data_IF_656817826068
#
_entry.id   IF_656817826068
#
_cell.length_a   1.000
_cell.length_b   1.000
_cell.length_c   1.000
_cell.angle_alpha   90.00
_cell.angle_beta   90.00
_cell.angle_gamma   90.00
#
_symmetry.space_group_name_H-M   'P 1'
#
loop_
_entity.id
_entity.type
_entity.pdbx_description
1 polymer ?
#
# COMPACT_ATOMS: atom_id res chain seq x y z
N UNK A 1 12.86 11.09 -51.22
CA UNK A 1 13.53 11.88 -50.03
C UNK A 1 13.69 11.76 -49.00
N UNK A 2 13.51 11.53 -47.92
CA UNK A 2 12.69 12.06 -46.30
C UNK A 2 13.05 13.16 -45.81
N UNK A 3 13.04 13.81 -45.04
CA UNK A 3 14.05 15.17 -44.87
C UNK A 3 13.56 14.47 -43.46
N UNK A 4 14.82 14.00 -42.41
CA UNK A 4 14.64 13.49 -40.99
C UNK A 4 15.98 14.64 -40.59
N UNK A 5 15.43 14.97 -39.02
CA UNK A 5 15.67 16.35 -38.65
C UNK A 5 17.33 16.06 -37.77
N UNK A 6 17.35 14.59 -37.68
CA UNK A 6 19.17 14.25 -37.38
C UNK A 6 19.74 13.95 -38.20
N UNK A 7 19.54 13.81 -39.65
CA UNK A 7 20.50 14.06 -40.61
C UNK A 7 20.57 15.56 -40.79
N UNK A 8 20.35 16.19 -40.40
CA UNK A 8 20.94 17.74 -40.41
C UNK A 8 22.01 17.48 -38.88
N UNK A 9 22.96 18.02 -39.94
CA UNK A 9 23.97 18.77 -38.77
C UNK A 9 24.06 20.42 -37.77
N UNK A 10 23.37 21.14 -38.86
CA UNK A 10 23.72 22.07 -38.30
C UNK A 10 22.59 22.21 -37.68
N UNK A 11 22.16 22.95 -36.57
CA UNK A 11 21.22 22.91 -35.55
C UNK A 11 20.10 24.26 -36.25
N UNK A 12 20.74 24.91 -36.88
CA UNK A 12 19.63 25.77 -37.71
C UNK A 12 18.71 25.15 -38.73
N UNK A 13 19.56 24.84 -39.35
CA UNK A 13 18.77 23.95 -40.61
C UNK A 13 17.99 22.96 -39.43
N UNK A 14 18.56 22.21 -39.00
CA UNK A 14 17.30 21.10 -38.11
C UNK A 14 16.67 21.95 -37.33
N UNK A 15 16.35 22.70 -36.77
CA UNK A 15 15.21 23.58 -36.29
C UNK A 15 14.06 24.13 -37.65
N UNK A 16 14.68 24.65 -38.62
CA UNK A 16 13.76 25.12 -39.87
C UNK A 16 12.95 23.29 -40.62
N UNK A 17 13.85 22.49 -40.01
CA UNK A 17 13.24 21.17 -40.60
C UNK A 17 12.37 20.74 -39.94
N UNK A 18 12.16 20.65 -38.28
CA UNK A 18 11.34 20.52 -36.94
C UNK A 18 9.56 21.20 -37.46
N UNK A 19 10.41 22.93 -37.60
CA UNK A 19 9.17 23.68 -38.20
C UNK A 19 8.54 23.27 -39.10
N UNK A 20 9.33 22.93 -40.59
CA UNK A 20 8.06 22.76 -41.51
C UNK A 20 7.23 21.53 -41.11
N UNK A 21 8.30 20.82 -40.52
CA UNK A 21 7.24 19.26 -40.53
C UNK A 21 5.89 19.23 -39.38
N UNK A 22 6.38 20.38 -38.36
CA UNK A 22 5.06 20.34 -37.44
C UNK A 22 3.81 21.06 -38.20
N UNK A 23 4.80 22.81 -39.10
CA UNK A 23 3.36 22.95 -40.16
C UNK A 23 2.79 22.48 -41.09
N UNK A 24 3.80 21.94 -41.66
CA UNK A 24 3.53 20.35 -42.84
C UNK A 24 2.10 19.56 -42.04
N UNK A 25 2.19 18.62 -41.03
CA UNK A 25 1.61 18.03 -40.64
C UNK A 25 0.12 19.03 -39.85
N UNK A 26 0.59 19.96 -39.50
CA UNK A 26 -1.36 20.90 -38.84
C UNK A 26 -1.71 21.01 -40.27
N UNK A 27 -1.37 21.38 -41.41
CA UNK A 27 -2.36 21.62 -42.93
C UNK A 27 -2.78 20.41 -43.53
N UNK A 28 -1.57 19.52 -43.36
CA UNK A 28 -2.42 18.12 -44.04
C UNK A 28 -3.47 17.29 -42.95
N UNK A 29 -3.29 17.50 -41.58
CA UNK A 29 -4.08 16.92 -40.74
C UNK A 29 -5.54 18.00 -40.50
N UNK A 30 -5.21 19.22 -41.05
CA UNK A 30 -6.77 20.46 -40.66
C UNK A 30 -7.34 19.98 -42.49
N UNK A 31 -6.67 19.52 -43.37
CA UNK A 31 -7.07 18.99 -44.53
C UNK A 31 -8.49 17.99 -44.29
N UNK A 32 -7.46 16.64 -44.49
CA UNK A 32 -7.87 15.66 -43.65
C UNK A 32 -9.37 15.51 -42.99
N UNK A 33 -8.99 16.39 -41.93
CA UNK A 33 -9.83 15.65 -40.53
C UNK A 33 -10.86 16.71 -40.14
N UNK A 34 -10.77 17.74 -40.67
CA UNK A 34 -11.15 19.32 -40.25
C UNK A 34 -10.46 20.24 -39.03
N UNK A 35 -10.80 21.18 -38.72
CA UNK A 35 -9.90 22.16 -37.76
C UNK A 35 -10.36 20.95 -36.45
N UNK A 36 -9.51 19.94 -36.40
CA UNK A 36 -9.59 19.51 -35.57
C UNK A 36 -8.37 19.69 -34.33
N UNK A 37 -8.66 20.18 -33.20
CA UNK A 37 -7.37 19.93 -31.92
C UNK A 37 -6.83 19.29 -31.62
N UNK A 38 -5.08 20.11 -32.43
CA UNK A 38 -3.86 18.96 -31.69
C UNK A 38 -4.66 18.35 -30.75
N UNK A 39 -3.95 17.25 -30.54
CA UNK A 39 -4.23 16.13 -29.72
C UNK A 39 -4.98 16.77 -28.23
N UNK A 40 -6.16 16.88 -28.16
CA UNK A 40 -6.36 17.86 -26.91
C UNK A 40 -5.98 17.52 -25.97
N UNK A 41 -5.57 18.57 -25.02
CA UNK A 41 -5.24 18.27 -23.53
C UNK A 41 -6.07 17.38 -22.90
N UNK A 42 -5.94 16.41 -22.51
CA UNK A 42 -6.59 15.36 -21.85
C UNK A 42 -7.78 15.89 -21.19
N UNK A 43 -9.22 15.63 -22.03
CA UNK A 43 -10.54 15.98 -20.69
C UNK A 43 -10.32 15.82 -19.73
N UNK A 44 -10.93 17.22 -18.60
CA UNK A 44 -10.74 16.95 -17.85
C UNK A 44 -10.60 16.08 -16.70
N UNK A 45 -12.68 15.12 -16.84
CA UNK A 45 -12.86 13.78 -16.63
C UNK A 45 -11.74 13.06 -16.75
N UNK A 46 -11.56 12.34 -17.54
CA UNK A 46 -10.27 11.48 -17.77
C UNK A 46 -9.12 11.76 -16.80
N UNK A 47 -8.40 13.03 -16.81
CA UNK A 47 -7.60 13.04 -16.01
C UNK A 47 -7.95 12.86 -13.83
N UNK A 48 -9.30 13.60 -14.17
CA UNK A 48 -9.97 12.70 -12.60
C UNK A 48 -9.60 11.37 -12.62
N UNK A 49 -10.12 10.95 -13.68
CA UNK A 49 -10.59 9.09 -13.52
C UNK A 49 -9.29 8.54 -13.21
N UNK A 50 -8.01 9.46 -14.15
CA UNK A 50 -6.14 8.81 -13.69
C UNK A 50 -5.78 8.58 -12.57
N UNK A 51 -5.96 10.17 -12.10
CA UNK A 51 -5.98 10.36 -10.52
C UNK A 51 -6.49 9.68 -9.62
N UNK A 52 -7.80 9.31 -10.33
CA UNK A 52 -8.32 8.65 -8.60
C UNK A 52 -7.63 7.31 -9.12
N UNK A 53 -7.73 6.68 -9.91
CA UNK A 53 -6.99 5.39 -10.14
C UNK A 53 -5.83 5.13 -9.74
N UNK A 54 -4.84 6.34 -9.87
CA UNK A 54 -3.38 6.52 -8.75
C UNK A 54 -4.17 6.53 -7.59
N UNK A 55 -4.80 7.23 -6.95
CA UNK A 55 -5.25 7.21 -5.34
C UNK A 55 -5.47 5.54 -4.91
N UNK A 56 -6.22 5.03 -5.96
CA UNK A 56 -6.61 3.61 -5.68
C UNK A 56 -5.62 2.48 -5.66
N UNK A 57 -4.56 2.62 -6.67
CA UNK A 57 -3.50 1.57 -6.58
C UNK A 57 -2.55 2.17 -5.77
N UNK A 58 -2.08 3.26 -5.35
CA UNK A 58 -1.12 4.04 -3.92
C UNK A 58 -1.70 3.26 -2.50
N UNK A 59 -3.42 3.04 -2.08
CA UNK A 59 -3.28 2.61 -1.15
C UNK A 59 -3.18 1.20 -1.70
N UNK A 60 -3.32 0.47 -2.61
CA UNK A 60 -3.51 -1.32 -2.68
C UNK A 60 -2.03 -1.57 -2.55
N UNK A 61 -0.89 -0.32 -3.15
CA UNK A 61 0.38 -0.89 -3.41
C UNK A 61 0.87 -0.97 -1.62
N UNK A 62 0.08 0.13 -0.61
CA UNK A 62 0.68 0.19 0.68
C UNK A 62 0.25 -0.98 1.69
N UNK A 63 -1.30 -1.60 1.22
CA UNK A 63 -1.24 -2.53 1.62
C UNK A 63 -1.07 -4.62 0.98
N UNK A 64 0.13 -3.89 -0.08
CA UNK A 64 0.51 -5.48 -0.74
C UNK A 64 1.94 -5.67 -0.12
N UNK A 65 2.00 -7.23 0.12
CA UNK A 65 3.18 -7.54 0.73
C UNK A 65 4.11 -8.11 -0.04
N UNK A 66 3.40 -9.21 -1.17
CA UNK A 66 3.91 -9.74 -1.87
C UNK A 66 5.29 -8.71 -2.78
N UNK A 67 6.20 -9.19 -3.10
CA UNK A 67 7.12 -8.34 -3.76
C UNK A 67 6.94 -8.30 -5.21
N UNK A 68 6.57 -9.14 -5.73
CA UNK A 68 5.78 -9.44 -7.21
C UNK A 68 5.23 -8.52 -7.01
N UNK A 69 3.84 -8.16 -6.41
CA UNK A 69 2.81 -7.59 -6.64
C UNK A 69 3.18 -6.42 -6.48
N UNK A 70 3.61 -5.93 -5.73
CA UNK A 70 4.38 -4.55 -5.35
C UNK A 70 4.73 -4.33 -6.35
N UNK A 71 5.84 -4.80 -7.23
CA UNK A 71 6.46 -4.51 -8.55
C UNK A 71 5.07 -3.81 -9.57
N UNK A 72 4.82 -4.85 -9.74
CA UNK A 72 3.73 -4.62 -10.90
C UNK A 72 1.84 -3.62 -10.88
N UNK A 73 2.29 -3.08 -9.26
CA UNK A 73 1.42 -2.33 -8.94
C UNK A 73 1.67 -0.98 -9.01
N UNK A 74 3.38 -0.85 -8.61
CA UNK A 74 4.29 0.57 -8.53
C UNK A 74 4.46 0.95 -10.33
N UNK A 75 4.61 -0.16 -11.06
CA UNK A 75 4.86 -0.15 -12.60
C UNK A 75 3.45 0.79 -13.17
N UNK A 76 2.24 0.32 -12.58
CA UNK A 76 0.89 0.81 -13.29
C UNK A 76 0.70 2.20 -12.77
N UNK A 77 1.07 2.61 -11.26
CA UNK A 77 1.06 3.94 -11.07
C UNK A 77 1.97 4.66 -11.55
N UNK A 78 3.38 3.95 -12.29
CA UNK A 78 4.49 4.90 -13.18
C UNK A 78 3.88 5.34 -14.40
N UNK A 79 2.72 3.68 -15.18
CA UNK A 79 2.00 4.25 -16.84
C UNK A 79 1.45 5.39 -16.43
N UNK A 80 0.27 5.63 -15.25
CA UNK A 80 -0.40 6.18 -15.42
C UNK A 80 -0.14 7.71 -14.92
N UNK A 81 0.67 7.76 -14.33
CA UNK A 81 1.68 9.15 -14.01
C UNK A 81 2.12 9.97 -15.06
N UNK A 82 2.74 8.88 -16.08
CA UNK A 82 3.23 9.56 -17.52
C UNK A 82 2.25 10.27 -17.93
N UNK A 83 1.51 9.25 -18.11
CA UNK A 83 0.10 9.44 -19.10
C UNK A 83 -0.72 10.85 -18.82
N UNK A 84 -0.82 11.59 -17.41
CA UNK A 84 -0.80 13.03 -16.79
C UNK A 84 0.20 14.05 -17.27
N UNK A 85 1.01 13.57 -17.87
CA UNK A 85 2.49 14.43 -17.67
C UNK A 85 2.94 14.17 -15.81
N UNK A 86 3.28 13.33 -15.14
CA UNK A 86 3.57 13.24 -14.11
C UNK A 86 5.33 12.68 -13.71
N UNK A 87 5.61 13.28 -13.20
CA UNK A 87 6.59 12.13 -13.04
C UNK A 87 6.61 10.91 -11.61
N UNK A 88 6.79 9.78 -12.12
CA UNK A 88 6.05 8.79 -11.20
C UNK A 88 6.96 8.82 -9.95
N UNK A 89 6.18 8.69 -9.03
CA UNK A 89 6.51 8.45 -7.51
C UNK A 89 7.50 7.22 -7.43
N UNK A 90 9.03 7.64 -6.63
CA UNK A 90 9.82 6.41 -6.13
C UNK A 90 9.13 5.24 -5.20
N UNK A 91 9.84 3.86 -5.80
CA UNK A 91 9.14 2.96 -5.34
C UNK A 91 9.08 2.96 -3.13
N UNK A 92 10.31 4.00 -3.14
CA UNK A 92 10.15 3.92 -0.92
C UNK A 92 9.65 5.03 -0.51
N UNK A 93 9.46 6.28 -1.79
CA UNK A 93 8.41 7.18 -1.38
C UNK A 93 7.16 6.82 -1.27
N UNK A 94 6.45 6.34 -1.96
CA UNK A 94 5.45 5.44 -1.78
C UNK A 94 4.75 4.56 -0.67
N UNK A 95 5.81 4.60 0.43
CA UNK A 95 5.62 4.56 1.96
C UNK A 95 4.63 5.10 2.99
N UNK A 96 4.56 4.74 4.18
CA UNK A 96 3.47 5.56 4.81
C UNK A 96 4.50 6.25 5.59
N UNK A 97 3.93 7.72 5.61
CA UNK A 97 4.86 9.21 6.52
C UNK A 97 4.04 8.99 7.91
N UNK A 98 3.90 7.71 8.49
CA UNK A 98 3.48 7.62 9.87
C UNK A 98 3.75 6.76 9.92
N UNK A 99 4.01 5.83 11.26
CA UNK A 99 4.13 4.74 11.73
C UNK A 99 3.80 3.90 11.18
N UNK A 100 4.08 2.47 10.89
CA UNK A 100 3.81 1.74 10.36
C UNK A 100 2.87 0.56 11.15
N UNK A 101 1.33 -0.35 10.22
CA UNK A 101 0.52 -1.02 11.15
C UNK A 101 1.58 -1.54 11.79
N UNK A 102 2.67 -2.41 11.74
CA UNK A 102 3.91 -2.92 12.35
C UNK A 102 3.91 -2.55 13.34
N UNK A 103 4.83 -1.16 13.50
CA UNK A 103 5.33 -0.34 14.15
C UNK A 103 4.25 -0.36 15.61
N UNK A 104 3.21 0.14 15.27
CA UNK A 104 1.95 0.12 16.03
C UNK A 104 1.46 -0.86 16.95
N UNK A 105 1.98 -2.45 16.23
CA UNK A 105 1.95 -3.51 16.81
C UNK A 105 3.32 -4.20 17.34
N UNK A 106 4.44 -3.71 17.51
CA UNK A 106 5.50 -4.15 17.99
C UNK A 106 5.28 -3.92 19.24
N UNK A 107 5.51 -3.30 20.35
CA UNK A 107 5.29 -3.36 21.75
C UNK A 107 4.36 -4.42 21.75
N UNK A 108 3.08 -4.97 21.44
CA UNK A 108 2.28 -5.55 21.55
C UNK A 108 2.90 -6.96 21.78
N UNK A 109 3.60 -7.70 20.28
CA UNK A 109 4.26 -8.47 20.11
C UNK A 109 5.53 -8.89 20.99
N UNK A 110 5.98 -7.51 21.29
CA UNK A 110 7.50 -7.57 22.46
C UNK A 110 7.22 -7.76 23.78
N UNK A 111 6.05 -7.81 24.32
CA UNK A 111 5.10 -8.17 25.45
C UNK A 111 4.71 -9.57 25.52
N UNK A 112 4.32 -9.67 24.74
CA UNK A 112 3.56 -11.52 24.33
C UNK A 112 5.09 -12.36 24.11
N UNK A 113 6.49 -11.83 23.55
CA UNK A 113 7.46 -12.60 23.61
C UNK A 113 7.77 -12.69 25.14
N UNK A 114 7.37 -11.62 25.97
CA UNK A 114 7.94 -11.24 27.31
C UNK A 114 7.34 -12.18 28.12
N UNK A 115 6.05 -12.05 28.08
CA UNK A 115 5.18 -13.24 28.68
C UNK A 115 5.56 -14.66 28.94
N UNK A 116 5.76 -15.06 27.66
CA UNK A 116 5.92 -16.23 26.73
C UNK A 116 7.69 -16.71 27.51
N UNK A 117 8.34 -15.55 27.60
CA UNK A 117 9.94 -15.97 27.94
C UNK A 117 9.70 -16.43 29.42
N UNK A 118 8.85 -15.98 30.11
CA UNK A 118 8.82 -15.94 31.94
C UNK A 118 8.15 -17.00 32.16
N UNK A 119 7.15 -18.06 31.35
CA UNK A 119 6.29 -19.12 31.35
C UNK A 119 4.99 -18.62 31.84
N UNK A 120 4.92 -17.52 31.66
CA UNK A 120 3.31 -16.83 31.67
C UNK A 120 2.24 -17.44 31.12
N UNK A 121 1.22 -18.45 31.62
CA UNK A 121 0.32 -19.16 31.24
C UNK A 121 -1.11 -18.02 30.49
N UNK A 122 -1.21 -17.75 29.48
CA UNK A 122 -1.93 -16.68 29.15
C UNK A 122 -3.01 -17.16 27.64
N UNK A 123 -2.73 -18.07 27.00
CA UNK A 123 -2.78 -18.98 26.29
C UNK A 123 -4.57 -19.08 26.22
N UNK A 124 -5.65 -18.95 25.93
CA UNK A 124 -6.55 -19.57 25.64
C UNK A 124 -7.18 -20.72 24.63
N UNK A 125 -6.41 -20.76 23.66
CA UNK A 125 -6.53 -21.76 22.59
C UNK A 125 -6.05 -22.97 23.38
N UNK A 126 -6.89 -24.18 22.46
CA UNK A 126 -6.36 -25.65 22.67
C UNK A 126 -5.65 -25.99 22.03
N UNK A 127 -5.94 -25.66 20.37
CA UNK A 127 -5.42 -25.66 19.10
C UNK A 127 -3.95 -25.48 19.19
N UNK A 128 -2.86 -26.24 18.77
CA UNK A 128 -1.88 -26.12 18.93
C UNK A 128 -1.72 -24.98 17.67
N UNK A 129 -0.38 -24.25 17.61
CA UNK A 129 -0.44 -23.50 16.26
C UNK A 129 -1.41 -21.77 16.87
N UNK A 130 -2.34 -22.00 17.52
CA UNK A 130 -3.24 -20.45 17.52
C UNK A 130 -3.28 -19.87 18.88
N UNK A 131 -2.80 -18.76 19.26
CA UNK A 131 -2.88 -18.00 20.33
C UNK A 131 -4.20 -17.18 20.57
N UNK A 132 -4.93 -17.87 21.19
CA UNK A 132 -5.78 -16.98 21.88
C UNK A 132 -5.80 -16.00 23.42
N UNK A 133 -6.46 -14.53 22.89
CA UNK A 133 -5.71 -13.84 23.95
C UNK A 133 -7.11 -13.42 24.50
N UNK A 134 -7.48 -13.55 26.12
CA UNK A 134 -8.60 -12.40 26.56
C UNK A 134 -7.86 -10.83 26.84
N UNK A 135 -8.80 -9.99 26.14
CA UNK A 135 -7.81 -8.01 26.59
C UNK A 135 -8.13 -8.39 27.97
N UNK A 136 -8.90 -8.46 28.99
CA UNK A 136 -9.07 -8.12 30.21
C UNK A 136 -7.67 -8.79 30.90
N UNK A 137 -7.77 -10.29 30.93
CA UNK A 137 -6.97 -11.16 30.98
C UNK A 137 -5.22 -10.60 30.87
N UNK A 138 -5.11 -10.50 29.68
CA UNK A 138 -3.60 -9.92 29.15
C UNK A 138 -3.50 -8.57 29.57
N UNK A 139 -4.11 -7.82 30.14
CA UNK A 139 -4.07 -6.32 30.38
C UNK A 139 -3.54 -6.81 31.86
N UNK A 140 -3.91 -7.97 33.26
CA UNK A 140 -3.53 -7.50 34.29
C UNK A 140 -2.75 -8.55 34.53
N UNK A 141 -1.96 -9.31 33.24
CA UNK A 141 -1.20 -9.61 33.06
C UNK A 141 0.32 -9.20 33.02
N UNK A 142 0.27 -7.88 31.71
CA UNK A 142 0.97 -7.37 31.48
C UNK A 142 1.24 -6.12 32.60
N UNK A 143 0.45 -5.90 33.40
CA UNK A 143 0.42 -5.04 34.60
C UNK A 143 1.61 -5.32 35.44
N UNK A 144 1.11 -6.99 36.14
CA UNK A 144 1.71 -7.80 36.59
C UNK A 144 3.72 -7.75 36.43
N UNK A 145 3.71 -8.02 34.95
CA UNK A 145 5.05 -8.08 33.78
C UNK A 145 5.65 -6.94 34.47
N UNK A 146 4.99 -5.44 34.41
CA UNK A 146 5.46 -4.10 34.07
C UNK A 146 5.53 -3.95 33.36
N UNK A 147 4.85 -4.45 32.29
CA UNK A 147 4.40 -4.15 31.02
C UNK A 147 3.54 -2.81 30.21
N UNK A 148 4.20 -1.51 30.39
CA UNK A 148 3.19 -0.29 30.15
C UNK A 148 2.93 -0.04 28.77
N UNK A 149 1.59 -1.05 28.65
CA UNK A 149 0.92 -1.32 27.37
C UNK A 149 -0.25 -1.32 27.33
N UNK A 150 -1.22 -0.03 26.78
CA UNK A 150 -2.58 0.53 27.00
C UNK A 150 -3.30 -0.87 25.81
N UNK A 151 -3.99 -1.63 26.18
CA UNK A 151 -4.74 -2.32 25.04
C UNK A 151 -5.90 -1.91 24.81
N UNK A 152 -5.93 -0.46 24.61
CA UNK A 152 -6.93 0.25 23.65
C UNK A 152 -7.76 -0.21 22.15
N UNK A 153 -9.07 0.24 22.10
CA UNK A 153 -9.94 0.40 20.65
C UNK A 153 -8.84 0.92 19.29
N UNK A 154 -8.06 1.39 19.87
CA UNK A 154 -6.93 1.97 18.77
C UNK A 154 -5.93 0.59 18.18
N UNK A 155 -5.27 0.07 19.26
CA UNK A 155 -4.16 -0.71 19.09
C UNK A 155 -5.20 -1.93 18.92
N UNK A 156 -6.20 -2.42 19.26
CA UNK A 156 -7.45 -3.18 18.52
C UNK A 156 -7.67 -3.30 17.29
N UNK A 157 -8.22 -1.86 16.52
CA UNK A 157 -8.25 -1.83 15.47
C UNK A 157 -6.23 -2.21 14.55
N UNK A 158 -5.60 -1.62 14.48
CA UNK A 158 -4.46 -1.99 14.28
C UNK A 158 -3.85 -3.43 14.11
N UNK A 159 -4.05 -4.70 15.28
CA UNK A 159 -4.00 -5.70 15.62
C UNK A 159 -4.98 -6.76 14.18
N UNK A 160 -5.89 -6.37 13.93
CA UNK A 160 -7.06 -6.57 13.46
C UNK A 160 -6.30 -6.61 12.11
N UNK A 161 -5.84 -5.00 11.84
CA UNK A 161 -5.29 -4.55 10.31
C UNK A 161 -3.90 -5.47 10.31
N UNK A 162 -3.52 -6.27 11.26
CA UNK A 162 -2.07 -7.17 11.09
C UNK A 162 -2.36 -8.48 10.61
N UNK A 163 -2.60 -8.80 9.58
CA UNK A 163 -2.12 -9.44 8.58
C UNK A 163 -0.79 -10.20 9.06
N UNK A 164 -0.34 -11.26 8.68
CA UNK A 164 -1.26 -12.59 8.23
C UNK A 164 -1.58 -13.11 9.71
N UNK A 165 -1.01 -12.38 11.04
CA UNK A 165 -1.38 -13.00 12.34
C UNK A 165 -2.49 -13.16 13.37
N UNK A 166 -3.45 -12.05 12.16
CA UNK A 166 -4.93 -11.98 13.11
C UNK A 166 -5.91 -12.89 12.70
N UNK A 167 -6.41 -13.64 12.95
CA UNK A 167 -7.69 -14.77 12.39
C UNK A 167 -9.37 -13.89 12.93
N UNK A 168 -9.11 -14.06 13.89
CA UNK A 168 -10.95 -13.58 14.04
C UNK A 168 -10.56 -13.38 15.86
N UNK A 169 -11.79 -12.56 15.59
CA UNK A 169 -12.48 -11.87 17.50
C UNK A 169 -13.35 -12.92 17.11
N UNK A 170 -13.19 -13.87 18.69
CA UNK A 170 -14.53 -15.15 18.65
C UNK A 170 -14.59 -14.95 20.04
N UNK A 171 -15.43 -16.09 20.76
CA UNK A 171 -15.61 -16.58 21.97
C UNK A 171 -15.24 -17.88 21.62
N UNK A 172 -13.74 -18.51 22.37
CA UNK A 172 -13.27 -19.82 22.33
C UNK A 172 -14.11 -20.64 23.83
N UNK A 173 -13.60 -21.48 23.57
CA UNK A 173 -13.65 -21.99 24.74
C UNK A 173 -12.38 -22.00 25.66
N UNK A 174 -12.10 -21.87 26.64
CA UNK A 174 -10.89 -21.33 27.59
C UNK A 174 -10.29 -23.12 28.06
N UNK A 175 -8.84 -22.85 27.61
CA UNK A 175 -8.21 -23.80 28.34
C UNK A 175 -8.17 -23.78 29.66
N UNK A 176 -7.94 -22.43 30.04
CA UNK A 176 -7.55 -21.88 31.42
C UNK A 176 -8.89 -21.45 32.50
N UNK A 177 -9.80 -21.38 32.17
CA UNK A 177 -11.19 -21.33 32.77
C UNK A 177 -11.81 -22.17 32.32
N UNK A 178 -11.95 -23.24 31.54
CA UNK A 178 -12.75 -24.18 31.51
C UNK A 178 -13.99 -23.77 30.59
N UNK A 179 -14.70 -22.21 30.72
CA UNK A 179 -15.82 -21.80 29.94
C UNK A 179 -15.69 -21.07 28.91
N UNK A 180 -16.29 -20.80 28.23
CA UNK A 180 -16.41 -19.76 27.14
C UNK A 180 -15.99 -18.38 27.45
N UNK A 181 -14.68 -18.02 26.65
CA UNK A 181 -14.44 -16.27 27.03
C UNK A 181 -13.81 -15.66 25.13
N UNK A 182 -14.53 -14.63 25.21
CA UNK A 182 -14.05 -13.71 24.09
C UNK A 182 -12.14 -13.49 23.94
N UNK A 183 -12.27 -13.80 23.39
CA UNK A 183 -10.74 -13.76 22.72
C UNK A 183 -10.83 -13.04 21.14
N UNK A 184 -8.97 -12.45 21.63
CA UNK A 184 -8.35 -12.22 20.00
C UNK A 184 -7.79 -13.33 19.36
N UNK A 185 -7.73 -13.87 18.15
CA UNK A 185 -6.96 -15.60 18.14
C UNK A 185 -5.93 -15.02 17.12
N UNK A 186 -5.09 -15.50 17.28
CA UNK A 186 -4.03 -15.08 16.07
C UNK A 186 -3.35 -16.65 15.50
N UNK A 187 -2.87 -16.69 14.80
CA UNK A 187 -1.32 -17.69 14.48
C UNK A 187 -0.31 -17.68 15.35
N UNK A 188 -0.06 -18.99 15.88
CA UNK A 188 1.11 -18.63 16.59
C UNK A 188 1.95 -19.24 16.20
N UNK A 189 2.95 -18.51 15.57
CA UNK A 189 4.20 -18.59 15.01
C UNK A 189 5.30 -18.44 16.05
N UNK A 190 5.72 -19.48 16.89
CA UNK A 190 6.70 -19.32 17.48
C UNK A 190 7.87 -18.71 17.21
#
# INVERSE_FOLDING_TARGET
MTLHPDRAQDATIRELIIRYQERAFRVLFNHFHGAGQLPAAMPIQSRIAIQNQILRLTAKLQHTRNRTERRVIHAMIGDLCRDIGMAPPAMNDLGFDAPHPSDAVAPFWAGIAELKRRGVVFNHSRTSGLLAINRTGLAEEFKRAGITLKLDSQLGRALRASDPRYIAAKTVNSRLTGGGIHCWVFTDTD
#
